data_IF_734037415912
#
_entry.id   IF_734037415912
#
_cell.length_a   1.000
_cell.length_b   1.000
_cell.length_c   1.000
_cell.angle_alpha   90.00
_cell.angle_beta   90.00
_cell.angle_gamma   90.00
#
_symmetry.space_group_name_H-M   'P 1'
#
loop_
_entity.id
_entity.type
_entity.pdbx_description
1 polymer ?
#
# COMPACT_ATOMS: atom_id res chain seq x y z
N UNK A 1 11.63 5.76 12.03
CA UNK A 1 10.57 4.60 11.56
C UNK A 1 9.46 4.91 12.82
N UNK A 2 9.39 6.34 13.39
CA UNK A 2 8.24 6.72 14.53
C UNK A 2 7.08 6.43 13.82
N UNK A 3 6.55 7.35 12.30
CA UNK A 3 5.67 7.74 12.21
C UNK A 3 4.90 6.35 11.68
N UNK A 4 5.55 5.19 10.61
CA UNK A 4 4.78 3.98 10.56
C UNK A 4 4.75 3.39 11.31
N UNK A 5 5.12 3.43 12.46
CA UNK A 5 5.31 2.30 14.28
C UNK A 5 3.49 3.22 14.17
N UNK A 6 3.06 4.31 14.09
CA UNK A 6 1.75 4.35 14.26
C UNK A 6 0.75 3.87 13.39
N UNK A 7 0.86 3.73 12.67
CA UNK A 7 -0.27 3.44 11.48
C UNK A 7 -0.66 1.86 11.35
N UNK A 8 -1.77 1.70 11.68
CA UNK A 8 -2.61 0.53 11.92
C UNK A 8 -3.69 0.44 11.05
N UNK A 9 -4.22 0.34 9.74
CA UNK A 9 -5.41 0.09 8.75
C UNK A 9 -5.44 -0.64 7.96
N UNK A 10 -5.86 -1.55 7.57
CA UNK A 10 -6.18 -2.59 6.31
C UNK A 10 -5.76 -2.35 5.04
N UNK A 11 -5.66 -1.00 5.03
CA UNK A 11 -5.30 -0.22 3.13
C UNK A 11 -4.27 0.44 3.61
N UNK A 12 -3.01 0.10 4.59
CA UNK A 12 -1.93 0.63 4.73
C UNK A 12 -0.60 -0.43 4.90
N UNK A 13 -0.07 -0.78 4.15
CA UNK A 13 1.45 -1.53 4.72
C UNK A 13 1.69 -1.83 6.00
N UNK A 14 1.63 -2.81 6.47
CA UNK A 14 1.94 -3.29 7.58
C UNK A 14 3.56 -2.86 8.27
N UNK A 15 3.99 -2.29 9.10
CA UNK A 15 5.19 -2.25 9.43
C UNK A 15 5.18 -3.48 10.32
N UNK A 16 6.06 -4.49 10.31
CA UNK A 16 6.38 -5.90 10.75
C UNK A 16 7.41 -5.21 11.90
N UNK A 17 8.78 -4.66 11.54
CA UNK A 17 9.81 -4.46 12.30
C UNK A 17 10.47 -3.31 11.38
N UNK A 18 12.25 -2.87 12.24
CA UNK A 18 13.01 -2.35 11.56
C UNK A 18 14.36 -2.41 12.06
N UNK A 19 15.70 -2.77 11.02
CA UNK A 19 16.66 -2.83 11.49
C UNK A 19 16.89 -1.51 11.57
N UNK A 20 17.60 -1.33 13.12
CA UNK A 20 18.22 0.30 12.85
C UNK A 20 19.33 0.44 13.62
N UNK A 21 20.03 -0.79 13.78
CA UNK A 21 21.50 -0.81 14.00
C UNK A 21 22.66 -0.57 12.32
N UNK A 22 23.50 0.07 12.49
CA UNK A 22 24.51 0.27 10.96
C UNK A 22 25.04 -1.20 11.11
N UNK A 23 25.39 -1.25 9.94
CA UNK A 23 25.74 -1.05 8.75
C UNK A 23 24.39 -0.74 7.64
N UNK A 24 23.43 -1.91 8.05
CA UNK A 24 22.10 -2.55 6.85
C UNK A 24 21.07 -1.55 7.53
N UNK A 25 20.70 -0.42 7.93
CA UNK A 25 20.03 0.03 8.33
C UNK A 25 18.29 -0.89 7.33
N UNK A 26 17.59 -1.50 7.83
CA UNK A 26 16.21 -1.92 6.55
C UNK A 26 15.04 -2.14 7.74
N UNK A 27 13.67 -1.82 6.72
CA UNK A 27 12.44 -1.48 6.99
C UNK A 27 11.62 -2.73 6.77
N UNK A 28 11.21 -3.36 7.49
CA UNK A 28 10.22 -4.90 7.43
C UNK A 28 8.80 -4.94 7.22
N UNK A 29 8.45 -5.28 6.56
CA UNK A 29 6.77 -4.76 5.97
C UNK A 29 5.95 -6.33 5.50
N UNK A 30 4.81 -6.43 5.94
CA UNK A 30 4.04 -7.22 5.17
C UNK A 30 4.72 -7.58 3.51
N UNK A 31 4.61 -8.90 3.20
CA UNK A 31 5.17 -9.08 1.71
C UNK A 31 3.08 -8.92 1.06
N UNK A 32 3.38 -8.18 -0.19
CA UNK A 32 2.13 -8.32 -1.07
C UNK A 32 2.99 -8.44 -2.66
N UNK A 33 2.59 -9.91 -2.65
CA UNK A 33 3.07 -10.99 -3.89
C UNK A 33 2.23 -10.52 -5.01
N UNK A 34 1.63 -9.51 -5.27
CA UNK A 34 0.91 -8.72 -6.57
C UNK A 34 1.65 -7.71 -7.01
N UNK A 35 3.09 -7.59 -6.40
CA UNK A 35 3.88 -6.14 -6.29
C UNK A 35 3.22 -4.80 -6.60
N UNK A 36 3.38 -3.82 -7.67
CA UNK A 36 2.51 -2.46 -7.52
C UNK A 36 1.06 -2.88 -7.80
N UNK A 37 0.57 -1.37 -7.84
CA UNK A 37 -0.82 -1.68 -8.77
C UNK A 37 -0.45 -1.16 -10.27
N UNK A 38 0.75 -0.56 -10.46
CA UNK A 38 1.29 -0.25 -11.63
C UNK A 38 1.54 -1.30 -12.28
N UNK A 39 2.06 -2.10 -12.02
CA UNK A 39 2.40 -3.47 -12.62
C UNK A 39 1.15 -4.37 -13.03
N UNK A 40 0.30 -4.28 -11.99
CA UNK A 40 -0.44 -5.23 -11.87
C UNK A 40 -1.61 -4.72 -13.12
N UNK A 41 -1.75 -3.56 -13.39
CA UNK A 41 -2.84 -3.10 -14.15
C UNK A 41 -2.48 -3.03 -16.16
N UNK A 42 -0.77 -3.17 -15.64
CA UNK A 42 -0.35 -2.40 -17.42
C UNK A 42 0.53 -4.10 -17.72
N UNK A 43 0.42 -5.22 -17.34
CA UNK A 43 0.97 -6.73 -17.12
C UNK A 43 -0.39 -7.34 -18.39
N UNK A 44 -0.28 -7.13 -19.68
CA UNK A 44 -1.02 -7.38 -20.37
C UNK A 44 -1.75 -8.00 -20.05
N UNK A 45 -1.65 -10.11 -20.28
CA UNK A 45 -3.15 -10.84 -19.75
C UNK A 45 -3.62 -10.42 -18.29
N UNK A 46 -2.84 -9.82 -17.24
CA UNK A 46 -3.32 -9.80 -15.61
C UNK A 46 -4.07 -8.17 -15.36
N UNK A 47 -3.65 -7.55 -16.16
CA UNK A 47 -4.28 -6.24 -16.11
C UNK A 47 -6.32 -6.34 -16.59
N UNK A 48 -6.11 -6.74 -18.16
CA UNK A 48 -7.30 -7.29 -19.05
C UNK A 48 -8.20 -8.13 -18.28
N UNK A 49 -7.56 -8.87 -17.27
CA UNK A 49 -8.70 -9.79 -16.47
C UNK A 49 -8.93 -9.63 -15.21
N UNK A 50 -8.92 -8.15 -15.00
CA UNK A 50 -9.67 -7.65 -13.98
C UNK A 50 -10.72 -7.48 -14.18
N UNK A 51 -12.09 -7.17 -13.57
CA UNK A 51 -13.27 -6.72 -13.69
C UNK A 51 -13.37 -5.22 -13.02
N UNK A 52 -13.98 -4.78 -13.37
CA UNK A 52 -14.64 -3.08 -13.46
C UNK A 52 -15.14 -3.41 -12.21
N UNK A 53 -16.09 -4.01 -11.58
CA UNK A 53 -15.96 -4.15 -10.32
C UNK A 53 -14.62 -4.08 -9.52
N UNK A 54 -13.69 -5.22 -9.71
CA UNK A 54 -12.80 -5.54 -8.60
C UNK A 54 -11.89 -4.12 -9.01
N UNK A 55 -11.65 -3.68 -9.89
CA UNK A 55 -10.92 -1.75 -9.79
C UNK A 55 -11.29 -0.62 -9.35
N UNK A 56 -12.59 -0.85 -9.04
CA UNK A 56 -13.28 -0.26 -8.26
C UNK A 56 -13.12 -0.27 -6.68
N UNK A 57 -12.92 -1.43 -6.82
CA UNK A 57 -12.77 -2.05 -4.84
C UNK A 57 -11.50 -1.94 -4.74
N UNK A 58 -10.24 -1.70 -5.59
CA UNK A 58 -8.80 -1.32 -5.49
C UNK A 58 -8.98 0.24 -5.29
N UNK A 59 -9.61 0.85 -6.30
CA UNK A 59 -9.87 2.07 -5.73
C UNK A 59 -10.29 3.11 -4.50
N UNK A 60 -11.46 2.28 -3.87
CA UNK A 60 -12.10 2.16 -2.51
C UNK A 60 -11.19 1.96 -1.27
N UNK A 61 -9.74 0.63 -1.84
CA UNK A 61 -9.09 0.57 -0.35
C UNK A 61 -8.29 1.71 -0.88
N UNK A 62 -7.76 2.16 -1.74
CA UNK A 62 -7.02 3.38 -1.75
C UNK A 62 -7.27 4.61 -1.20
N UNK A 63 -8.46 4.74 -1.08
CA UNK A 63 -9.78 5.98 -0.98
C UNK A 63 -9.84 5.85 0.64
N UNK A 64 -9.76 5.08 1.18
CA UNK A 64 -9.96 4.62 2.88
C UNK A 64 -8.59 4.59 3.80
N UNK A 65 -7.42 4.12 2.78
CA UNK A 65 -5.84 4.41 3.44
C UNK A 65 -5.67 5.81 4.00
N UNK A 66 -6.18 6.54 2.26
CA UNK A 66 -5.74 8.18 2.34
C UNK A 66 -6.50 8.73 2.96
N UNK A 67 -8.09 8.16 3.86
CA UNK A 67 -8.85 9.01 4.18
C UNK A 67 -8.17 8.49 6.07
N UNK A 68 -7.78 7.42 6.23
CA UNK A 68 -7.05 7.05 7.52
C UNK A 68 -6.08 7.94 7.46
N UNK A 69 -4.92 8.19 6.85
CA UNK A 69 -3.59 9.39 6.80
C UNK A 69 -4.48 10.64 7.63
N UNK A 70 -5.27 11.19 6.78
CA UNK A 70 -5.61 12.47 6.61
C UNK A 70 -6.16 12.71 8.31
N UNK A 71 -7.17 11.33 8.57
CA UNK A 71 -7.85 11.55 9.71
C UNK A 71 -6.60 11.76 11.33
N UNK A 72 -5.32 11.49 11.02
CA UNK A 72 -4.27 11.44 12.09
C UNK A 72 -3.95 12.81 12.39
N UNK A 73 -3.50 12.87 13.94
CA UNK A 73 -3.35 14.13 14.20
C UNK A 73 -1.33 14.12 14.62
N UNK A 74 -0.77 15.21 14.03
CA UNK A 74 -1.45 15.91 12.73
C UNK A 74 -1.72 15.20 11.55
N UNK A 75 -2.62 15.48 10.69
CA UNK A 75 -2.85 14.84 9.15
C UNK A 75 -1.50 14.45 8.26
N UNK A 76 -1.44 13.55 7.67
CA UNK A 76 -0.55 12.72 7.31
C UNK A 76 -0.64 13.27 5.88
N UNK A 77 0.13 13.88 4.80
CA UNK A 77 0.11 13.96 3.86
C UNK A 77 1.22 13.07 2.98
N UNK A 78 0.46 12.16 2.08
CA UNK A 78 1.69 11.56 1.42
C UNK A 78 2.24 12.01 0.23
N UNK A 79 2.09 13.16 -0.28
CA UNK A 79 3.09 13.52 -0.99
C UNK A 79 3.86 13.34 -2.56
N UNK A 80 3.14 11.64 -2.55
CA UNK A 80 4.10 10.94 -3.57
C UNK A 80 3.02 9.79 -3.71
N UNK A 81 1.80 10.04 -3.76
CA UNK A 81 0.63 8.49 -4.27
C UNK A 81 0.21 8.49 -5.74
N UNK A 82 0.51 7.38 -5.98
CA UNK A 82 0.90 6.90 -7.42
C UNK A 82 0.57 5.51 -7.98
N UNK A 83 0.28 5.06 -8.50
CA UNK A 83 0.58 3.45 -8.86
C UNK A 83 1.48 2.72 -8.57
N UNK A 84 2.34 3.15 -9.25
CA UNK A 84 3.74 2.67 -8.42
C UNK A 84 3.95 2.14 -6.48
N UNK A 85 3.48 3.02 -5.86
CA UNK A 85 3.47 2.97 -4.52
C UNK A 85 2.42 2.25 -4.01
N UNK A 86 1.35 2.20 -4.35
CA UNK A 86 0.48 1.42 -4.09
C UNK A 86 0.35 -0.63 -4.17
N UNK A 87 0.56 -1.23 -3.01
CA UNK A 87 0.99 -2.60 -3.54
C UNK A 87 -0.24 -3.56 -3.38
N UNK A 88 -0.45 -4.57 -3.92
CA UNK A 88 -1.34 -5.36 -4.33
C UNK A 88 -1.45 -6.72 -3.15
N UNK A 89 -2.06 -7.17 -2.49
CA UNK A 89 -1.91 -8.87 -1.86
C UNK A 89 -2.61 -10.11 -3.46
N UNK A 90 -2.55 -11.02 -2.52
CA UNK A 90 -3.04 -12.13 -3.58
C UNK A 90 -4.26 -12.04 -3.13
N UNK A 91 -5.42 -11.14 -2.66
CA UNK A 91 -6.91 -11.34 -2.19
C UNK A 91 -7.24 -9.85 -3.55
N UNK A 92 -6.22 -9.45 -3.94
CA UNK A 92 -6.49 -8.16 -4.74
C UNK A 92 -6.79 -7.00 -4.08
N UNK A 93 -6.45 -7.00 -2.70
CA UNK A 93 -6.89 -5.60 -1.55
C UNK A 93 -5.36 -4.66 -2.18
N UNK A 94 -5.71 -3.16 -2.05
CA UNK A 94 -4.65 -2.76 -2.18
C UNK A 94 -4.19 -1.65 -1.00
N UNK A 95 -2.96 -1.83 -0.70
CA UNK A 95 -2.46 -1.13 0.26
C UNK A 95 -1.13 -0.06 0.17
#
# INVERSE_FOLDING_TARGET
VSIMKRLRHPNIVLLMGAVIQPPKLSIVTEYLSRGSLFELLHMGNVGSSISERHRLCMAYDVASGMNYLHQMKPPIVHRDLKSPNLLVDNSFTVK
#
